data_IF_614586357054
#
_entry.id   IF_614586357054
#
_cell.length_a   1.000
_cell.length_b   1.000
_cell.length_c   1.000
_cell.angle_alpha   90.00
_cell.angle_beta   90.00
_cell.angle_gamma   90.00
#
_symmetry.space_group_name_H-M   'P 1'
#
loop_
_entity.id
_entity.type
_entity.pdbx_description
1 polymer ?
#
# COMPACT_ATOMS: atom_id res chain seq x y z
N UNK A 1 -4.42 23.02 8.59
CA UNK A 1 -4.39 22.01 9.90
C UNK A 1 -2.98 21.40 9.44
N UNK A 2 -2.64 20.94 10.89
CA UNK A 2 -1.38 20.05 10.64
C UNK A 2 -1.63 19.01 9.85
N UNK A 3 -2.74 18.31 9.85
CA UNK A 3 -3.54 17.26 9.12
C UNK A 3 -3.08 17.18 7.26
N UNK A 4 -3.74 18.86 7.07
CA UNK A 4 -3.89 19.02 5.93
C UNK A 4 -2.34 19.42 5.13
N UNK A 5 -1.49 19.61 6.58
CA UNK A 5 0.09 19.82 5.74
C UNK A 5 0.69 18.55 5.77
N UNK A 6 0.38 17.78 6.34
CA UNK A 6 0.75 16.21 6.48
C UNK A 6 0.66 15.51 4.83
N UNK A 7 -0.88 15.66 4.61
CA UNK A 7 -1.34 15.51 3.00
C UNK A 7 -0.64 15.74 1.60
N UNK A 8 -0.76 17.37 2.26
CA UNK A 8 0.14 17.74 1.06
C UNK A 8 1.47 17.88 0.91
N UNK A 9 2.33 17.83 1.73
CA UNK A 9 3.55 16.91 1.83
C UNK A 9 3.68 15.73 1.71
N UNK A 10 3.06 14.95 1.51
CA UNK A 10 3.10 13.66 1.31
C UNK A 10 2.65 13.39 -0.19
N UNK A 11 2.02 14.38 -0.70
CA UNK A 11 1.50 14.64 -2.60
C UNK A 11 2.74 15.04 -2.93
N UNK A 12 3.28 16.02 -2.25
CA UNK A 12 4.77 16.44 -2.87
C UNK A 12 5.86 15.78 -3.00
N UNK A 13 6.01 15.33 -2.35
CA UNK A 13 6.99 14.40 -2.12
C UNK A 13 6.69 12.64 -2.87
N UNK A 14 5.64 12.74 -2.83
CA UNK A 14 5.63 11.35 -3.74
C UNK A 14 5.63 11.70 -5.54
N UNK A 15 5.18 12.76 -5.84
CA UNK A 15 4.90 13.49 -7.16
C UNK A 15 5.71 12.44 -8.05
N UNK A 16 6.89 12.69 -7.61
CA UNK A 16 7.48 11.69 -8.97
C UNK A 16 7.67 10.45 -9.07
N UNK A 17 7.28 9.94 -8.10
CA UNK A 17 7.00 8.61 -7.67
C UNK A 17 6.98 7.30 -8.60
N UNK A 18 7.55 6.58 -9.47
CA UNK A 18 6.99 6.12 -10.45
C UNK A 18 5.77 4.61 -10.11
N UNK A 19 5.01 4.39 -10.93
CA UNK A 19 3.30 3.33 -10.08
C UNK A 19 3.88 3.02 -11.84
N UNK A 20 3.35 1.89 -11.76
CA UNK A 20 3.03 0.59 -12.74
C UNK A 20 1.87 0.24 -12.81
N UNK A 21 1.22 -0.67 -13.22
CA UNK A 21 -0.06 -1.26 -13.67
C UNK A 21 -0.27 -2.63 -12.83
N UNK A 22 0.43 -2.42 -11.67
CA UNK A 22 0.75 -3.84 -11.26
C UNK A 22 -0.46 -4.01 -9.53
N UNK A 23 -0.69 -4.76 -9.11
CA UNK A 23 -1.66 -4.54 -7.56
C UNK A 23 -0.30 -4.30 -6.04
N UNK A 24 1.07 -4.49 -6.72
CA UNK A 24 2.37 -4.48 -6.14
C UNK A 24 2.43 -3.08 -5.85
N UNK A 25 2.42 -2.41 -7.12
CA UNK A 25 3.01 -0.91 -7.47
C UNK A 25 1.72 -0.27 -6.41
N UNK A 26 0.59 -0.40 -6.79
CA UNK A 26 -0.74 -0.26 -5.87
C UNK A 26 -0.24 0.31 -4.63
N UNK A 27 -0.52 -1.25 -4.53
CA UNK A 27 -0.44 -1.41 -2.37
C UNK A 27 0.90 -0.76 -2.12
N UNK A 28 2.05 -0.69 -2.34
CA UNK A 28 3.43 0.06 -2.21
C UNK A 28 2.97 1.62 -2.02
N UNK A 29 2.63 2.03 -3.34
CA UNK A 29 1.94 3.52 -3.44
C UNK A 29 1.09 3.92 -2.39
N UNK A 30 -0.26 3.00 -1.80
CA UNK A 30 -1.23 3.69 -1.21
C UNK A 30 -0.39 3.67 0.51
N UNK A 31 0.30 2.64 0.61
CA UNK A 31 1.29 2.54 2.32
C UNK A 31 1.87 3.56 2.43
N UNK A 32 2.62 4.01 1.13
CA UNK A 32 3.44 4.99 1.18
C UNK A 32 3.12 6.45 1.54
N UNK A 33 2.15 6.61 1.20
CA UNK A 33 1.15 7.48 1.72
C UNK A 33 0.42 7.91 2.59
N UNK A 34 0.00 6.47 2.99
CA UNK A 34 -0.31 6.70 4.49
C UNK A 34 0.68 6.68 5.31
N UNK A 35 1.63 6.35 5.24
CA UNK A 35 2.56 6.49 6.11
C UNK A 35 3.35 7.77 6.27
N UNK A 36 3.18 8.72 5.32
CA UNK A 36 3.62 9.99 4.85
C UNK A 36 3.00 10.96 5.72
N UNK A 37 1.43 10.58 5.32
CA UNK A 37 0.67 11.48 5.76
C UNK A 37 0.36 11.38 7.26
N UNK A 38 0.17 10.20 7.70
CA UNK A 38 -0.69 9.64 8.90
C UNK A 38 -2.20 9.42 8.57
N UNK A 39 -3.12 9.39 7.36
CA UNK A 39 -4.13 9.63 6.82
C UNK A 39 -4.09 8.45 6.13
N UNK A 40 -5.44 8.71 5.46
CA UNK A 40 -6.65 7.58 4.39
C UNK A 40 -4.99 7.57 3.18
N UNK A 41 -4.32 6.25 3.05
CA UNK A 41 -3.33 6.93 1.67
C UNK A 41 -4.31 6.21 0.77
N UNK A 42 -5.78 5.42 0.47
CA UNK A 42 -6.73 5.27 -0.58
C UNK A 42 -7.05 7.18 -1.50
N UNK A 43 -7.50 7.41 -0.40
CA UNK A 43 -8.11 8.74 -0.77
C UNK A 43 -6.98 9.62 -1.15
N UNK A 44 -5.56 9.49 -0.67
CA UNK A 44 -4.62 10.30 -1.35
C UNK A 44 -3.82 9.84 -2.52
N UNK A 45 -4.17 8.50 -2.71
CA UNK A 45 -3.60 8.21 -4.11
C UNK A 45 -4.12 8.59 -5.08
N UNK A 46 -5.58 8.47 -5.25
CA UNK A 46 -6.23 9.33 -6.03
C UNK A 46 -6.06 10.33 -6.69
N UNK A 47 -6.20 11.22 -5.38
CA UNK A 47 -5.24 13.28 -5.88
C UNK A 47 -3.86 12.32 -6.21
N UNK A 48 -2.89 11.78 -6.17
CA UNK A 48 -1.43 11.80 -6.44
C UNK A 48 -2.03 11.19 -7.76
N UNK A 49 -2.66 10.57 -8.14
CA UNK A 49 -3.18 10.23 -9.72
C UNK A 49 -3.53 11.45 -10.72
N UNK A 50 -4.56 12.00 -9.92
CA UNK A 50 -5.06 13.00 -10.29
C UNK A 50 -4.27 14.33 -10.77
N UNK A 51 -2.81 14.43 -9.69
CA UNK A 51 -2.03 15.48 -9.61
C UNK A 51 -0.91 15.36 -11.06
N UNK A 52 -0.39 13.56 -10.90
CA UNK A 52 0.47 12.71 -12.25
C UNK A 52 -0.44 13.00 -13.69
N UNK A 53 -1.42 13.23 -13.41
CA UNK A 53 -2.06 12.80 -14.98
C UNK A 53 -2.47 14.52 -15.39
N UNK A 54 -2.91 15.25 -14.64
CA UNK A 54 -2.64 16.82 -14.59
C UNK A 54 -1.03 17.56 -15.31
N UNK A 55 -0.25 16.90 -14.76
CA UNK A 55 1.17 17.04 -15.07
C UNK A 55 1.43 16.58 -16.18
N UNK A 56 1.24 15.14 -16.44
CA UNK A 56 1.01 14.51 -17.93
C UNK A 56 0.50 14.89 -18.86
N UNK A 57 -0.68 15.33 -18.75
CA UNK A 57 -1.22 16.34 -20.06
C UNK A 57 -1.27 17.61 -20.39
N UNK A 58 -0.13 18.44 -19.64
CA UNK A 58 0.38 19.93 -19.93
C UNK A 58 1.42 19.39 -20.18
N UNK A 59 2.26 18.59 -20.44
CA UNK A 59 3.95 18.45 -20.98
C UNK A 59 3.20 17.75 -22.64
N UNK A 60 4.38 17.93 -23.36
CA UNK A 60 4.51 17.77 -25.04
C UNK A 60 4.42 16.22 -25.29
N UNK A 61 3.81 15.76 -26.17
CA UNK A 61 3.10 14.75 -26.94
C UNK A 61 4.10 13.36 -25.82
N UNK A 62 5.34 13.27 -25.19
CA UNK A 62 5.82 11.97 -24.99
C UNK A 62 4.98 11.44 -24.08
N UNK A 63 4.58 12.66 -23.33
CA UNK A 63 3.98 11.81 -22.13
C UNK A 63 2.04 11.68 -22.23
N UNK A 64 1.79 11.83 -23.11
CA UNK A 64 0.30 11.40 -23.48
C UNK A 64 -0.11 10.05 -23.23
N UNK A 65 1.31 9.09 -23.46
CA UNK A 65 1.09 7.99 -23.17
C UNK A 65 0.92 7.61 -21.75
N UNK A 66 1.14 8.21 -21.17
CA UNK A 66 2.22 7.86 -19.26
C UNK A 66 0.63 8.17 -18.86
N UNK A 67 0.09 8.98 -19.56
CA UNK A 67 -1.81 9.45 -18.71
C UNK A 67 -2.49 8.30 -18.91
N UNK A 68 -2.20 7.20 -20.23
CA UNK A 68 -2.99 5.89 -20.39
C UNK A 68 -2.86 5.02 -19.31
N UNK A 69 -1.35 5.20 -18.50
CA UNK A 69 -0.88 4.41 -17.40
C UNK A 69 -1.54 4.86 -16.33
N UNK A 70 -1.53 5.96 -16.03
CA UNK A 70 -2.50 6.53 -14.97
C UNK A 70 -4.07 6.30 -14.75
N UNK A 71 -4.48 5.99 -15.84
CA UNK A 71 -6.01 5.76 -16.14
C UNK A 71 -6.28 4.25 -15.64
N UNK A 72 -5.27 3.73 -15.63
CA UNK A 72 -5.70 1.98 -16.20
C UNK A 72 -4.83 1.89 -14.36
N UNK A 73 -3.83 2.97 -13.72
CA UNK A 73 -3.74 2.93 -12.72
C UNK A 73 -4.99 2.96 -11.52
N UNK A 74 -5.41 3.95 -12.01
CA UNK A 74 -6.68 4.62 -11.18
C UNK A 74 -7.49 3.08 -11.17
N UNK A 75 -8.08 2.87 -12.47
CA UNK A 75 -9.11 2.01 -11.93
C UNK A 75 -8.66 0.49 -11.73
N UNK A 76 -7.53 0.50 -11.59
CA UNK A 76 -6.91 -0.50 -10.97
C UNK A 76 -7.16 -0.44 -9.03
N UNK A 77 -6.96 0.68 -8.52
CA UNK A 77 -7.06 1.38 -7.59
C UNK A 77 -9.09 1.18 -7.02
N UNK A 78 -9.50 1.58 -8.13
CA UNK A 78 -11.11 1.95 -7.57
C UNK A 78 -11.20 0.14 -7.33
N UNK A 79 -10.78 -0.83 -8.36
CA UNK A 79 -11.21 -1.99 -8.21
C UNK A 79 -10.63 -2.73 -6.74
N UNK A 80 -9.15 -2.81 -6.11
CA UNK A 80 -8.78 -3.25 -5.31
C UNK A 80 -9.14 -2.32 -4.14
N UNK A 81 -9.64 -1.09 -3.77
CA UNK A 81 -10.28 -0.27 -2.64
C UNK A 81 -11.53 -0.95 -2.60
N UNK A 82 -12.25 -1.52 -3.28
CA UNK A 82 -13.59 -2.76 -3.25
C UNK A 82 -13.31 -3.65 -2.46
N UNK A 83 -12.41 -4.58 -2.63
CA UNK A 83 -11.95 -5.03 -2.26
C UNK A 83 -11.00 -5.05 -0.49
N UNK A 84 -10.76 -4.04 -0.46
CA UNK A 84 -10.28 -3.78 0.75
C UNK A 84 -8.71 -3.77 0.70
N UNK A 85 -8.09 -2.71 0.75
CA UNK A 85 -6.70 -2.58 1.00
C UNK A 85 -5.96 -2.14 2.63
N UNK A 86 -5.09 -2.98 2.87
CA UNK A 86 -4.22 -2.67 4.17
C UNK A 86 -3.22 -1.77 3.55
N UNK A 87 -3.71 -0.46 4.40
CA UNK A 87 -2.43 0.45 4.33
C UNK A 87 -1.17 0.27 5.93
N UNK A 88 -1.56 -0.43 6.19
CA UNK A 88 -0.64 -0.71 7.54
C UNK A 88 -0.80 -1.74 8.17
N UNK A 89 0.17 -2.21 8.46
CA UNK A 89 0.48 -3.77 8.89
C UNK A 89 -0.44 -4.71 10.21
N UNK A 90 -0.95 -3.34 10.73
CA UNK A 90 -2.00 -3.43 11.94
C UNK A 90 -3.15 -3.46 11.05
N UNK A 91 -3.61 -3.47 9.96
CA UNK A 91 -4.73 -3.75 9.10
C UNK A 91 -4.52 -5.21 8.96
N UNK A 92 -3.69 -6.23 8.97
CA UNK A 92 -3.89 -7.49 8.37
C UNK A 92 -4.49 -8.33 8.94
N UNK A 93 -5.61 -8.79 8.65
CA UNK A 93 -6.53 -9.93 9.20
C UNK A 93 -5.76 -11.06 10.07
N UNK A 94 -4.73 -10.91 10.67
CA UNK A 94 -3.96 -11.95 11.50
C UNK A 94 -3.63 -10.94 12.77
N UNK A 95 -3.64 -11.15 14.05
CA UNK A 95 -3.62 -11.23 14.98
C UNK A 95 -2.66 -11.08 15.57
N UNK A 96 -1.39 -10.26 16.35
CA UNK A 96 -0.56 -10.52 17.21
C UNK A 96 -0.66 -11.65 17.91
N UNK A 97 -1.28 -11.72 18.57
CA UNK A 97 -1.86 -13.43 19.72
C UNK A 97 -1.90 -14.68 18.53
N UNK A 98 -2.10 -14.37 16.88
CA UNK A 98 -2.22 -15.43 16.21
C UNK A 98 -1.08 -15.60 16.20
N UNK A 99 -0.36 -14.68 15.73
CA UNK A 99 1.23 -14.81 15.24
C UNK A 99 2.33 -15.45 16.66
N UNK A 100 1.56 -15.39 17.50
CA UNK A 100 2.73 -15.87 18.80
C UNK A 100 2.34 -17.71 18.78
N UNK A 101 0.86 -17.58 18.29
CA UNK A 101 0.48 -18.97 18.84
C UNK A 101 0.89 -19.79 17.60
N UNK A 102 0.96 -19.15 16.47
CA UNK A 102 1.76 -20.16 15.26
C UNK A 102 3.22 -20.28 15.47
N UNK A 103 4.17 -19.37 16.08
CA UNK A 103 5.50 -19.51 16.06
C UNK A 103 5.75 -19.35 17.28
N UNK A 104 4.92 -20.02 18.41
CA UNK A 104 5.45 -20.37 19.33
C UNK A 104 6.60 -19.52 20.25
N UNK A 105 6.10 -18.08 20.00
CA UNK A 105 6.55 -16.82 20.51
C UNK A 105 5.38 -16.12 21.76
N UNK A 106 7.02 -15.78 22.36
CA UNK A 106 6.25 -15.05 24.25
C UNK A 106 5.82 -13.37 23.20
N UNK A 107 4.96 -12.90 24.49
CA UNK A 107 5.30 -11.33 23.80
C UNK A 107 6.18 -10.69 24.01
N UNK A 108 6.36 -10.13 22.64
CA UNK A 108 7.28 -8.79 22.95
C UNK A 108 7.58 -8.23 21.57
N UNK A 109 8.58 -7.81 20.80
CA UNK A 109 9.56 -6.78 19.70
C UNK A 109 9.14 -8.09 18.75
N UNK A 110 9.31 -9.54 18.87
CA UNK A 110 9.17 -10.25 17.59
C UNK A 110 8.17 -10.47 17.40
N UNK A 111 7.23 -10.17 17.15
CA UNK A 111 5.89 -10.28 17.44
C UNK A 111 5.62 -9.40 15.95
N UNK A 112 5.65 -7.96 16.75
CA UNK A 112 5.62 -7.00 15.94
C UNK A 112 6.91 -6.83 13.73
N UNK A 113 7.87 -7.14 14.34
CA UNK A 113 8.54 -7.91 13.43
C UNK A 113 7.93 -8.60 12.22
N UNK A 114 7.65 -10.00 12.61
CA UNK A 114 6.88 -10.85 12.48
C UNK A 114 6.10 -9.63 11.49
N UNK A 115 4.70 -9.60 11.92
CA UNK A 115 3.65 -8.62 11.35
C UNK A 115 4.35 -7.78 10.31
N UNK A 116 5.35 -7.04 10.45
CA UNK A 116 5.99 -6.25 9.04
C UNK A 116 6.29 -6.76 7.92
N UNK A 117 7.16 -7.99 8.49
CA UNK A 117 7.03 -9.13 7.20
C UNK A 117 6.26 -9.67 6.55
N UNK A 118 5.22 -10.04 6.93
CA UNK A 118 3.81 -10.20 6.27
C UNK A 118 3.35 -9.24 5.64
N UNK A 119 3.30 -7.98 6.19
CA UNK A 119 2.77 -6.89 5.66
C UNK A 119 4.08 -6.18 3.61
N UNK A 120 5.11 -7.12 4.42
CA UNK A 120 6.31 -6.65 3.28
C UNK A 120 5.59 -7.44 1.66
N UNK A 121 5.34 -8.75 2.43
CA UNK A 121 4.46 -9.93 1.44
C UNK A 121 3.77 -9.76 0.81
N UNK A 122 2.55 -9.11 1.77
CA UNK A 122 1.30 -9.05 1.15
C UNK A 122 1.36 -7.18 0.07
N UNK A 123 2.28 -6.32 0.46
CA UNK A 123 2.38 -5.29 -0.65
C UNK A 123 3.22 -5.95 -1.56
N UNK A 124 4.50 -7.14 -1.31
CA UNK A 124 4.72 -7.68 -2.69
C UNK A 124 3.93 -8.22 -3.79
N UNK A 125 2.71 -8.32 -3.27
CA UNK A 125 1.32 -9.30 -3.90
C UNK A 125 1.33 -10.85 -3.36
N UNK A 126 2.80 -11.40 -2.85
CA UNK A 126 2.99 -12.07 -2.64
C UNK A 126 2.38 -13.41 -1.49
N UNK A 127 1.36 -12.19 -0.92
CA UNK A 127 0.44 -12.89 -0.34
C UNK A 127 -1.37 -12.00 -0.09
N UNK A 128 -1.93 -12.47 -0.18
CA UNK A 128 -3.35 -11.96 0.55
C UNK A 128 -3.61 -11.37 1.56
N UNK A 129 -4.92 -10.50 1.88
CA UNK A 129 -5.19 -10.17 3.23
C UNK A 129 -6.39 -10.91 3.23
N UNK A 130 -6.36 -12.17 3.28
CA UNK A 130 -7.37 -13.46 4.28
C UNK A 130 -6.58 -13.74 5.24
N UNK A 131 -7.27 -14.48 6.48
CA UNK A 131 -6.59 -14.55 7.64
C UNK A 131 -5.75 -16.24 7.27
N UNK A 132 -6.27 -17.12 6.35
CA UNK A 132 -5.74 -18.06 6.14
C UNK A 132 -4.28 -18.27 5.22
N UNK A 133 -4.31 -17.25 4.38
CA UNK A 133 -3.21 -17.28 3.70
C UNK A 133 -2.23 -16.75 4.68
N UNK A 134 -2.72 -16.08 5.46
CA UNK A 134 -1.17 -15.14 6.69
C UNK A 134 -0.52 -16.44 7.25
N UNK A 135 -1.39 -16.91 8.13
CA UNK A 135 -1.54 -18.18 9.00
C UNK A 135 -0.59 -19.02 8.18
N UNK A 136 -0.92 -19.42 6.95
CA UNK A 136 -0.39 -20.43 6.01
C UNK A 136 1.36 -20.51 5.41
N UNK A 137 1.63 -18.91 5.50
CA UNK A 137 3.08 -18.23 5.49
C UNK A 137 3.81 -18.17 6.65
N UNK A 138 2.74 -18.24 7.70
CA UNK A 138 3.74 -17.93 8.88
C UNK A 138 4.35 -19.50 9.43
N UNK A 139 3.42 -20.71 9.16
CA UNK A 139 3.28 -21.58 9.85
C UNK A 139 4.47 -22.37 8.94
N UNK A 140 4.59 -22.31 7.18
CA UNK A 140 5.92 -22.51 6.16
C UNK A 140 7.33 -22.21 6.62
N UNK A 141 7.41 -21.11 7.82
CA UNK A 141 8.48 -20.60 8.24
C UNK A 141 9.82 -20.23 6.95
N UNK A 142 9.34 -19.79 5.24
CA UNK A 142 10.32 -19.81 4.72
C UNK A 142 9.92 -18.26 3.90
N UNK A 143 10.37 -17.33 4.72
CA UNK A 143 10.56 -15.68 4.10
C UNK A 143 11.40 -14.77 5.02
#
# INVERSE_FOLDING_TARGET
>A
SQHLSNEVCALVALHDYDVDVTTSSLRHMVALLAEASKSDGIALAYDLLTLKQADALAKANPYRSYAVTLEAMRTLLLHEAKRGIAQRPQELCVSGAEIMEVLSLLPGPAVGVYQRKLFELYLAGQVENRKEDLLAILAQGNW
#
